data_IF_294229786526
#
_entry.id   IF_294229786526
#
_cell.length_a   1.000
_cell.length_b   1.000
_cell.length_c   1.000
_cell.angle_alpha   90.00
_cell.angle_beta   90.00
_cell.angle_gamma   90.00
#
_symmetry.space_group_name_H-M   'P 1'
#
loop_
_entity.id
_entity.type
_entity.pdbx_description
1 polymer ?
#
# COMPACT_ATOMS: atom_id res chain seq x y z
N UNK A 1 11.60 -18.05 -65.55
CA UNK A 1 10.30 -18.42 -64.72
C UNK A 1 10.94 -18.01 -63.29
N UNK A 2 11.56 -16.94 -63.32
CA UNK A 2 11.40 -15.28 -63.48
C UNK A 2 10.88 -14.90 -61.90
N UNK A 3 11.39 -13.70 -61.50
CA UNK A 3 12.17 -12.84 -62.05
C UNK A 3 12.74 -12.11 -60.63
N UNK A 4 13.89 -11.62 -60.23
CA UNK A 4 14.86 -10.18 -59.57
C UNK A 4 13.55 -9.29 -59.03
N UNK A 5 14.04 -9.09 -57.52
CA UNK A 5 14.85 -7.97 -57.38
C UNK A 5 14.52 -6.47 -57.39
N UNK A 6 14.74 -5.56 -56.48
CA UNK A 6 15.91 -5.17 -55.88
C UNK A 6 15.59 -4.02 -55.22
N UNK A 7 16.35 -3.66 -54.00
CA UNK A 7 16.88 -2.23 -53.82
C UNK A 7 15.66 -1.38 -53.15
N UNK A 8 15.71 -0.18 -52.11
CA UNK A 8 16.76 0.18 -51.11
C UNK A 8 15.52 1.30 -50.53
N UNK A 9 15.99 1.61 -49.17
CA UNK A 9 17.41 2.24 -48.45
C UNK A 9 17.00 3.96 -48.28
N UNK A 10 16.99 4.59 -46.69
CA UNK A 10 17.27 5.76 -46.53
C UNK A 10 15.78 6.47 -46.41
N UNK A 11 15.82 7.15 -44.88
CA UNK A 11 16.31 8.14 -44.15
C UNK A 11 15.24 9.15 -44.20
N UNK A 12 15.32 10.11 -42.90
CA UNK A 12 15.48 10.94 -42.39
C UNK A 12 13.55 12.08 -42.26
N UNK A 13 13.57 12.26 -40.83
CA UNK A 13 13.14 13.12 -40.49
C UNK A 13 12.30 13.72 -41.41
N UNK A 14 11.31 14.70 -40.07
CA UNK A 14 10.21 16.13 -39.91
C UNK A 14 10.28 16.95 -40.72
N UNK A 15 8.77 17.56 -40.57
CA UNK A 15 8.65 19.36 -40.62
C UNK A 15 7.10 18.93 -40.64
N UNK A 16 7.04 19.91 -39.77
CA UNK A 16 6.06 21.32 -39.54
C UNK A 16 5.14 21.39 -40.87
N UNK A 17 3.99 21.24 -40.35
CA UNK A 17 2.99 22.22 -41.66
C UNK A 17 2.01 23.25 -40.60
N UNK A 18 1.67 24.69 -41.25
CA UNK A 18 1.03 25.80 -40.59
C UNK A 18 0.17 25.74 -41.41
N UNK A 19 -0.59 26.01 -40.12
CA UNK A 19 -2.56 26.85 -40.92
C UNK A 19 -2.71 27.10 -42.09
N UNK A 20 -4.24 26.97 -42.37
CA UNK A 20 -4.78 27.82 -42.96
C UNK A 20 -5.83 28.23 -42.21
N UNK A 21 -6.29 29.83 -42.21
CA UNK A 21 -7.45 30.43 -41.57
C UNK A 21 -9.14 29.93 -42.51
N UNK A 22 -9.38 30.23 -41.62
CA UNK A 22 -10.98 30.47 -42.10
C UNK A 22 -11.89 31.49 -41.49
N UNK A 23 -12.55 32.13 -42.71
CA UNK A 23 -12.71 33.82 -41.97
C UNK A 23 -14.19 33.73 -41.49
N UNK A 24 -14.43 34.75 -40.90
CA UNK A 24 -15.32 34.80 -39.94
C UNK A 24 -16.41 35.21 -40.99
N UNK A 25 -17.50 35.13 -40.47
CA UNK A 25 -19.22 35.19 -40.91
C UNK A 25 -20.11 35.85 -39.74
N UNK A 26 -19.96 36.63 -39.08
CA UNK A 26 -20.87 37.71 -38.18
C UNK A 26 -22.29 38.00 -38.72
N UNK A 27 -23.33 36.97 -38.73
CA UNK A 27 -24.70 37.57 -38.84
C UNK A 27 -25.37 38.01 -37.48
N UNK A 28 -25.38 39.46 -37.12
CA UNK A 28 -26.02 40.35 -36.54
C UNK A 28 -27.27 40.09 -36.74
N UNK A 29 -28.45 39.57 -35.64
CA UNK A 29 -30.16 39.92 -35.45
C UNK A 29 -30.20 40.48 -34.21
N UNK A 30 -31.20 41.71 -34.47
CA UNK A 30 -31.52 42.16 -33.20
C UNK A 30 -33.04 42.24 -33.42
N UNK A 31 -34.23 41.54 -32.41
CA UNK A 31 -35.08 42.22 -32.25
C UNK A 31 -35.66 41.83 -30.88
N UNK A 32 -36.03 41.99 -30.02
CA UNK A 32 -36.51 42.86 -28.76
C UNK A 32 -38.31 42.03 -28.41
N UNK A 33 -38.23 41.95 -27.42
CA UNK A 33 -39.23 42.07 -26.12
C UNK A 33 -40.21 40.97 -26.72
N UNK A 34 -40.61 39.83 -25.71
CA UNK A 34 -41.23 40.18 -24.44
C UNK A 34 -40.92 39.70 -23.05
N UNK A 35 -41.05 39.94 -21.93
CA UNK A 35 -41.43 38.96 -20.53
C UNK A 35 -42.31 37.64 -20.64
N UNK A 36 -42.25 36.92 -20.55
CA UNK A 36 -43.15 35.49 -19.73
C UNK A 36 -42.11 34.36 -18.71
N UNK A 37 -42.24 34.78 -17.64
CA UNK A 37 -41.75 34.22 -16.65
C UNK A 37 -42.34 32.51 -16.63
N UNK A 38 -41.74 31.27 -17.28
CA UNK A 38 -42.25 30.49 -16.97
C UNK A 38 -41.31 29.52 -15.65
N UNK A 39 -41.91 29.50 -14.60
CA UNK A 39 -41.56 29.19 -13.03
C UNK A 39 -41.11 27.53 -13.72
N UNK A 40 -40.22 27.26 -13.95
CA UNK A 40 -39.47 25.65 -13.84
C UNK A 40 -39.07 25.50 -12.83
N UNK A 41 -39.89 24.37 -12.04
CA UNK A 41 -40.34 23.65 -11.12
C UNK A 41 -38.71 23.38 -10.54
N UNK A 42 -37.82 23.54 -10.06
CA UNK A 42 -36.76 22.68 -10.00
C UNK A 42 -36.61 21.77 -9.23
N UNK A 43 -36.10 20.24 -9.71
CA UNK A 43 -36.24 19.21 -9.66
C UNK A 43 -36.12 18.78 -8.37
N UNK A 44 -36.77 17.92 -7.52
CA UNK A 44 -36.17 17.80 -6.46
C UNK A 44 -35.09 16.62 -6.34
N UNK A 45 -33.80 17.42 -5.61
CA UNK A 45 -32.27 16.96 -5.64
C UNK A 45 -32.92 15.68 -4.51
N UNK A 46 -32.91 14.45 -5.60
CA UNK A 46 -32.58 13.11 -4.43
C UNK A 46 -30.99 13.13 -4.00
N UNK A 47 -31.17 13.28 -2.50
CA UNK A 47 -29.86 13.43 -2.01
C UNK A 47 -29.79 11.19 -1.75
N UNK A 48 -29.60 10.82 -2.99
CA UNK A 48 -29.36 9.45 -2.63
C UNK A 48 -28.38 9.22 -1.12
N UNK A 49 -28.93 9.18 -0.35
CA UNK A 49 -27.67 8.69 0.83
C UNK A 49 -27.14 7.63 0.34
N UNK A 50 -26.38 7.76 -0.17
CA UNK A 50 -24.82 6.46 -0.17
C UNK A 50 -24.66 5.87 1.17
N UNK A 51 -25.49 4.73 1.70
CA UNK A 51 -25.35 3.66 2.62
C UNK A 51 -23.71 3.44 2.40
N UNK A 52 -23.20 3.83 3.26
CA UNK A 52 -21.99 3.49 3.60
C UNK A 52 -21.78 2.25 4.14
N UNK A 53 -22.09 0.84 3.65
CA UNK A 53 -21.57 -0.07 4.19
C UNK A 53 -20.76 -0.33 5.15
N UNK A 54 -20.93 -0.04 6.67
CA UNK A 54 -19.65 -0.40 7.82
C UNK A 54 -18.50 -1.15 7.02
N UNK A 55 -17.46 -0.66 7.33
CA UNK A 55 -16.26 -1.44 6.09
C UNK A 55 -16.58 -2.08 7.28
N UNK A 56 -15.22 -3.51 6.69
CA UNK A 56 -15.22 -4.91 7.55
C UNK A 56 -13.99 -4.27 9.00
N UNK A 57 -13.38 -3.54 8.57
CA UNK A 57 -12.59 -2.86 9.92
C UNK A 57 -12.58 -1.84 10.48
N UNK A 58 -13.81 -1.64 11.08
CA UNK A 58 -14.94 -1.33 12.22
C UNK A 58 -15.41 -2.75 13.31
N UNK A 59 -14.74 -4.01 12.81
CA UNK A 59 -15.41 -4.87 12.87
C UNK A 59 -13.50 -5.57 13.72
N UNK A 60 -12.66 -5.17 14.02
CA UNK A 60 -11.13 -5.56 14.58
C UNK A 60 -10.47 -4.57 15.59
N UNK A 61 -9.84 -5.47 16.00
CA UNK A 61 -9.19 -5.15 17.53
C UNK A 61 -7.79 -3.96 16.54
N UNK A 62 -7.86 -2.19 16.92
CA UNK A 62 -6.90 -1.57 16.56
C UNK A 62 -6.49 -0.27 17.73
N UNK A 63 -4.67 -0.58 18.07
CA UNK A 63 -4.64 0.21 18.77
C UNK A 63 -4.03 1.35 18.24
N UNK A 64 -4.10 2.73 19.35
CA UNK A 64 -3.94 3.58 18.88
C UNK A 64 -1.83 3.12 19.01
N UNK A 65 -0.72 3.77 18.08
CA UNK A 65 0.87 4.11 18.77
C UNK A 65 1.27 4.13 20.24
N UNK A 66 0.44 4.78 21.05
CA UNK A 66 0.46 5.43 21.92
C UNK A 66 0.30 4.17 23.18
N UNK A 67 -0.71 3.65 23.02
CA UNK A 67 -0.94 2.28 23.59
C UNK A 67 0.13 0.99 23.39
N UNK A 68 0.78 1.03 22.49
CA UNK A 68 2.05 0.05 22.77
C UNK A 68 3.23 0.53 23.18
N UNK A 69 3.65 -0.34 24.31
CA UNK A 69 4.44 -0.36 25.31
C UNK A 69 6.08 -0.33 24.70
N UNK A 70 6.99 0.53 24.83
CA UNK A 70 8.25 0.64 24.72
C UNK A 70 8.68 1.06 23.24
N UNK A 71 7.63 1.03 22.43
CA UNK A 71 8.05 1.75 21.40
C UNK A 71 8.75 3.59 21.61
N UNK A 72 9.44 3.93 20.70
CA UNK A 72 10.30 5.22 21.09
C UNK A 72 9.01 6.60 21.14
N UNK A 73 9.53 7.27 21.53
CA UNK A 73 8.69 8.28 21.70
C UNK A 73 8.36 9.33 20.08
N UNK A 74 9.81 9.44 19.58
CA UNK A 74 9.53 9.85 17.98
C UNK A 74 8.50 9.35 17.25
N UNK A 75 8.72 7.36 16.94
CA UNK A 75 8.73 6.39 16.49
C UNK A 75 6.90 6.64 16.58
N UNK A 76 6.45 6.79 17.65
CA UNK A 76 4.82 6.79 18.28
C UNK A 76 4.57 8.28 17.74
N UNK A 77 4.93 9.36 17.73
CA UNK A 77 4.40 10.72 16.73
C UNK A 77 4.41 10.84 15.73
N UNK A 78 5.47 10.03 14.99
CA UNK A 78 5.38 9.90 13.53
C UNK A 78 4.46 9.26 12.91
N UNK A 79 3.85 8.15 13.55
CA UNK A 79 2.83 6.82 13.30
C UNK A 79 1.35 7.97 13.19
N UNK A 80 1.43 8.96 14.45
CA UNK A 80 0.28 9.33 15.00
C UNK A 80 0.05 10.28 14.15
N UNK A 81 1.14 11.13 13.49
CA UNK A 81 1.12 11.87 12.33
C UNK A 81 0.10 11.80 10.82
N UNK A 82 1.06 10.44 11.21
CA UNK A 82 0.35 9.64 9.60
C UNK A 82 -1.27 9.35 9.74
N UNK A 83 -1.90 9.88 11.11
CA UNK A 83 -3.38 8.70 11.23
C UNK A 83 -3.22 7.46 11.41
N UNK A 84 -2.33 6.78 11.81
CA UNK A 84 -2.14 5.57 12.26
C UNK A 84 -2.85 4.80 12.90
N UNK A 85 -3.47 3.39 12.52
CA UNK A 85 -4.05 2.63 13.59
C UNK A 85 -3.30 1.02 13.59
N UNK A 86 -2.83 0.53 14.56
CA UNK A 86 -2.03 -0.50 14.59
C UNK A 86 -3.05 -1.50 14.55
N UNK A 87 -3.31 -2.46 14.00
CA UNK A 87 -3.94 -3.52 13.29
C UNK A 87 -4.02 -4.92 14.65
N UNK A 88 -4.47 -5.33 15.00
CA UNK A 88 -4.30 -6.49 16.61
C UNK A 88 -4.69 -7.96 16.10
N UNK A 89 -3.54 -8.64 15.75
CA UNK A 89 -4.01 -9.94 15.87
C UNK A 89 -4.55 -10.74 16.78
N UNK A 90 -6.07 -11.11 16.67
CA UNK A 90 -7.22 -11.32 17.56
C UNK A 90 -7.09 -13.01 18.11
N UNK A 91 -7.33 -13.48 18.82
CA UNK A 91 -7.66 -12.67 20.70
C UNK A 91 -5.75 -13.29 20.85
N UNK A 92 -4.79 -12.10 21.31
CA UNK A 92 -4.23 -12.23 21.98
C UNK A 92 -3.81 -11.31 22.64
N UNK A 93 -2.84 -11.78 24.05
CA UNK A 93 -2.76 -11.32 25.28
C UNK A 93 -1.95 -9.84 25.67
N UNK A 94 -0.91 -9.90 24.43
CA UNK A 94 -0.05 -8.84 24.01
C UNK A 94 -0.55 -7.87 22.79
N UNK A 95 -0.04 -6.70 22.63
CA UNK A 95 -0.01 -6.06 21.86
C UNK A 95 1.04 -6.31 20.49
N UNK A 96 0.49 -6.06 19.13
CA UNK A 96 1.45 -7.51 18.54
C UNK A 96 1.19 -6.36 17.05
N UNK A 97 2.17 -6.40 16.05
CA UNK A 97 2.23 -5.83 15.00
C UNK A 97 2.82 -4.10 15.06
N UNK A 98 3.42 -4.14 16.38
CA UNK A 98 4.87 -3.30 16.07
C UNK A 98 5.95 -4.30 16.76
N UNK A 99 6.81 -4.11 15.69
CA UNK A 99 8.13 -4.82 16.09
C UNK A 99 9.89 -4.19 16.15
N UNK A 100 10.65 -5.03 17.31
CA UNK A 100 12.07 -3.98 17.10
C UNK A 100 12.88 -4.92 16.63
N UNK A 101 13.84 -5.35 15.72
CA UNK A 101 14.81 -5.92 15.14
C UNK A 101 16.21 -5.15 14.37
N UNK A 102 16.55 -5.78 14.36
CA UNK A 102 17.93 -5.49 13.17
C UNK A 102 17.64 -5.51 11.80
N UNK A 103 16.98 -4.45 11.42
CA UNK A 103 16.95 -5.02 10.06
C UNK A 103 17.35 -4.46 8.67
N UNK A 104 18.21 -3.04 9.09
CA UNK A 104 19.06 -2.88 7.65
C UNK A 104 20.41 -3.62 8.27
N UNK A 105 20.89 -4.10 9.31
CA UNK A 105 21.98 -4.24 9.37
C UNK A 105 22.15 -4.96 10.74
N UNK A 106 23.40 -5.65 10.89
CA UNK A 106 23.61 -6.02 12.21
C UNK A 106 23.98 -5.07 12.95
N UNK A 107 23.65 -4.98 14.63
CA UNK A 107 24.02 -4.35 15.36
C UNK A 107 22.81 -2.91 15.86
N UNK A 108 22.07 -2.51 14.44
CA UNK A 108 21.42 -1.51 14.65
C UNK A 108 20.19 -1.96 15.19
N UNK A 109 19.47 -1.14 16.03
CA UNK A 109 18.07 -0.79 16.71
C UNK A 109 16.91 -0.67 15.60
N UNK A 110 16.07 -1.42 14.86
CA UNK A 110 15.64 -0.84 14.27
C UNK A 110 13.78 -1.09 14.91
N UNK A 111 12.72 -0.40 14.31
CA UNK A 111 11.14 -0.67 14.55
C UNK A 111 10.56 -0.33 13.58
N UNK A 112 9.59 -1.83 13.20
CA UNK A 112 8.94 -2.20 12.49
C UNK A 112 7.39 -1.67 12.64
N UNK A 113 6.49 -1.09 11.89
CA UNK A 113 4.83 -1.23 12.31
C UNK A 113 3.99 -1.44 11.60
N UNK A 114 3.31 -2.17 11.26
CA UNK A 114 2.10 -2.37 10.51
C UNK A 114 1.05 -1.58 10.63
N UNK A 115 0.96 -0.17 9.53
CA UNK A 115 0.50 0.98 9.61
C UNK A 115 -0.80 0.70 8.79
N UNK A 116 -1.96 0.55 9.65
CA UNK A 116 -3.23 0.70 9.13
C UNK A 116 -3.88 2.76 8.72
N UNK A 117 -3.83 2.50 7.78
CA UNK A 117 -4.69 3.83 7.08
C UNK A 117 -5.80 3.68 6.24
N UNK A 118 -7.11 3.79 6.65
CA UNK A 118 -8.03 3.97 5.75
C UNK A 118 -8.45 3.08 4.96
N UNK A 119 -8.40 1.56 5.81
CA UNK A 119 -8.59 0.43 4.98
C UNK A 119 -7.27 -0.54 4.50
N UNK A 120 -5.86 0.01 4.64
CA UNK A 120 -4.76 -0.40 4.12
C UNK A 120 -3.74 -0.38 4.82
N UNK A 121 -3.59 -1.65 5.25
CA UNK A 121 -2.13 -1.77 6.37
C UNK A 121 -0.62 -1.88 5.10
N UNK A 122 0.11 -1.14 5.69
CA UNK A 122 1.31 -0.61 5.21
C UNK A 122 2.61 -1.26 6.23
N UNK A 123 3.35 -1.47 6.19
CA UNK A 123 4.84 -2.12 6.85
C UNK A 123 5.50 -0.80 7.00
N UNK A 124 5.23 0.22 8.29
CA UNK A 124 6.42 1.12 8.00
C UNK A 124 8.05 0.72 8.75
N UNK A 125 9.12 1.04 8.37
CA UNK A 125 10.13 0.65 9.18
C UNK A 125 11.23 1.96 9.50
N UNK A 126 11.13 2.29 10.72
CA UNK A 126 12.20 2.89 11.10
C UNK A 126 13.16 2.89 11.24
N UNK A 127 14.34 3.58 10.69
CA UNK A 127 15.66 3.16 10.47
C UNK A 127 16.62 3.51 11.78
N UNK A 128 17.35 2.76 12.84
CA UNK A 128 17.80 3.21 13.67
C UNK A 128 17.11 4.06 14.83
N UNK A 129 15.43 3.29 14.99
CA UNK A 129 14.16 4.29 15.65
C UNK A 129 14.17 5.93 15.46
N UNK A 130 14.31 6.06 14.50
CA UNK A 130 14.45 7.75 13.42
C UNK A 130 13.10 7.72 12.75
N UNK A 131 12.19 8.63 13.09
CA UNK A 131 10.90 9.23 12.35
C UNK A 131 11.22 9.68 11.40
N UNK A 132 12.94 9.93 10.72
CA UNK A 132 12.99 10.89 9.27
C UNK A 132 13.36 9.39 8.42
N UNK A 133 12.31 9.53 7.04
CA UNK A 133 11.93 8.92 5.93
C UNK A 133 12.03 7.24 6.34
N UNK A 134 10.85 6.76 6.92
CA UNK A 134 10.91 5.26 7.54
C UNK A 134 10.81 4.99 6.21
N UNK A 135 11.10 3.68 5.58
CA UNK A 135 10.41 2.74 4.53
C UNK A 135 9.54 2.38 4.58
N UNK A 136 8.48 2.39 3.37
CA UNK A 136 7.47 1.88 3.56
C UNK A 136 7.04 0.70 2.70
N UNK A 137 6.89 -0.25 2.92
CA UNK A 137 6.86 -1.89 2.48
C UNK A 137 5.46 -2.69 2.06
N UNK A 138 5.00 -3.09 1.31
CA UNK A 138 3.74 -4.30 1.66
C UNK A 138 2.73 -3.52 2.32
N UNK A 139 1.71 -2.61 1.20
CA UNK A 139 0.91 -2.00 1.30
C UNK A 139 -0.38 -3.57 0.90
N UNK A 140 -1.08 -3.90 1.67
CA UNK A 140 -2.03 -4.34 1.52
C UNK A 140 -4.13 -3.88 2.22
N UNK A 141 -4.74 -4.32 1.53
CA UNK A 141 -5.58 -4.36 2.26
C UNK A 141 -6.17 -4.96 3.53
N UNK A 142 -6.69 -4.49 4.58
CA UNK A 142 -7.23 -5.17 5.53
C UNK A 142 -8.01 -6.21 5.54
N UNK A 143 -9.00 -5.74 4.80
CA UNK A 143 -9.87 -6.59 4.52
C UNK A 143 -9.47 -8.15 3.78
N UNK A 144 -8.44 -8.55 3.48
CA UNK A 144 -8.06 -9.71 3.01
C UNK A 144 -7.53 -10.86 4.39
N UNK A 145 -7.64 -10.24 5.01
CA UNK A 145 -6.95 -10.24 6.65
C UNK A 145 -8.27 -10.69 7.50
N UNK A 146 -9.10 -10.08 7.16
CA UNK A 146 -10.41 -10.45 8.38
C UNK A 146 -10.99 -11.77 8.40
N UNK A 147 -10.84 -12.24 9.40
CA UNK A 147 -11.54 -13.59 9.23
C UNK A 147 -12.19 -13.90 10.05
N UNK A 148 -13.83 -14.13 9.20
CA UNK A 148 -14.59 -14.61 10.41
C UNK A 148 -14.46 -15.84 11.26
N UNK A 149 -14.22 -15.69 12.55
CA UNK A 149 -14.49 -17.11 13.57
C UNK A 149 -16.14 -17.64 13.57
N UNK A 150 -16.69 -16.92 13.80
CA UNK A 150 -18.37 -17.15 14.35
C UNK A 150 -19.40 -15.78 14.05
N UNK A 151 -20.76 -15.64 13.84
CA UNK A 151 -22.07 -14.62 13.48
C UNK A 151 -21.19 -13.44 13.94
N UNK A 152 -21.06 -12.55 13.72
CA UNK A 152 -20.23 -11.46 14.06
C UNK A 152 -19.03 -11.32 15.07
N UNK A 153 -18.02 -12.30 15.09
CA UNK A 153 -16.90 -12.32 15.71
C UNK A 153 -15.96 -12.27 14.50
N UNK A 154 -15.03 -11.37 14.44
CA UNK A 154 -13.74 -11.13 13.37
C UNK A 154 -12.71 -10.86 14.10
N UNK A 155 -11.94 -11.48 13.31
CA UNK A 155 -10.23 -11.43 13.90
C UNK A 155 -9.40 -10.93 12.89
N UNK A 156 -8.47 -10.05 13.14
CA UNK A 156 -7.34 -9.92 12.19
C UNK A 156 -6.16 -10.58 11.98
N UNK A 157 -5.88 -11.18 10.90
CA UNK A 157 -4.63 -12.00 10.91
C UNK A 157 -3.61 -11.96 9.92
N UNK A 158 -3.40 -10.63 9.52
CA UNK A 158 -1.47 -10.11 8.99
C UNK A 158 -0.87 -9.93 10.55
N UNK A 159 -0.23 -10.57 10.38
CA UNK A 159 1.05 -10.29 11.57
C UNK A 159 2.72 -10.15 11.21
N UNK A 160 3.32 -9.37 11.85
CA UNK A 160 4.61 -9.32 11.74
C UNK A 160 5.31 -9.63 12.65
N UNK A 161 6.71 -10.19 12.21
CA UNK A 161 7.14 -10.72 13.14
C UNK A 161 8.89 -10.58 12.98
N UNK A 162 9.78 -10.52 13.91
CA UNK A 162 11.42 -10.00 13.91
C UNK A 162 11.99 -11.90 13.61
N UNK A 163 12.59 -12.18 12.34
CA UNK A 163 12.79 -13.59 12.26
C UNK A 163 14.46 -13.17 12.30
N UNK A 164 14.99 -14.56 12.70
CA UNK A 164 16.81 -14.82 12.83
C UNK A 164 17.16 -15.57 11.26
N UNK A 165 18.30 -15.26 11.11
CA UNK A 165 18.96 -16.22 10.23
C UNK A 165 18.48 -17.44 10.33
N UNK A 166 18.09 -18.16 11.26
CA UNK A 166 18.09 -19.24 11.28
C UNK A 166 16.67 -19.96 10.63
N UNK A 167 15.48 -19.04 10.84
CA UNK A 167 14.11 -19.41 10.38
C UNK A 167 14.75 -18.42 9.20
N UNK A 168 15.16 -17.82 8.52
CA UNK A 168 15.65 -17.83 6.56
C UNK A 168 16.16 -18.80 5.91
N UNK A 169 16.79 -19.49 6.60
CA UNK A 169 17.77 -20.64 6.41
C UNK A 169 16.95 -21.83 6.05
N UNK A 170 16.15 -22.14 7.15
CA UNK A 170 15.63 -23.22 6.92
C UNK A 170 14.48 -23.06 6.45
N UNK A 171 13.73 -21.83 5.78
CA UNK A 171 12.61 -22.27 5.07
C UNK A 171 12.97 -21.72 3.40
N UNK A 172 13.64 -21.60 3.59
CA UNK A 172 14.62 -21.26 2.20
C UNK A 172 14.92 -22.97 1.56
N UNK A 173 15.44 -23.60 2.38
CA UNK A 173 16.06 -24.87 2.66
C UNK A 173 15.18 -25.79 2.34
N UNK A 174 13.73 -25.48 2.83
CA UNK A 174 12.10 -26.14 2.83
C UNK A 174 11.80 -25.85 1.24
N UNK A 175 11.53 -24.49 1.49
CA UNK A 175 10.62 -24.40 0.01
C UNK A 175 11.52 -23.59 -0.99
N UNK A 176 12.55 -23.58 -0.98
CA UNK A 176 13.35 -23.17 -2.15
C UNK A 176 13.35 -22.02 -2.76
N UNK A 177 13.59 -20.73 -3.95
CA UNK A 177 13.75 -19.63 -4.15
C UNK A 177 15.08 -19.46 -4.66
N UNK A 178 15.18 -18.09 -4.81
CA UNK A 178 16.58 -17.60 -5.60
C UNK A 178 17.57 -18.28 -4.53
N UNK A 179 19.11 -17.51 -5.06
CA UNK A 179 20.08 -17.82 -4.25
C UNK A 179 19.93 -16.55 -2.83
N UNK A 180 20.05 -16.59 -2.07
CA UNK A 180 19.84 -16.05 -0.78
C UNK A 180 21.30 -15.18 -0.78
N UNK A 181 21.20 -13.96 -0.38
CA UNK A 181 22.26 -13.27 -0.40
C UNK A 181 22.87 -13.51 1.46
N UNK A 182 24.35 -13.08 1.70
CA UNK A 182 24.81 -13.30 3.30
C UNK A 182 23.46 -13.11 4.37
N UNK A 183 22.96 -14.08 4.70
CA UNK A 183 22.12 -13.97 5.67
C UNK A 183 22.81 -13.40 7.20
N UNK A 184 23.17 -11.86 7.87
CA UNK A 184 23.81 -11.44 8.61
C UNK A 184 22.90 -10.89 10.17
N UNK A 185 21.72 -10.12 9.12
CA UNK A 185 20.46 -9.74 10.16
C UNK A 185 19.40 -9.91 9.81
N UNK A 186 18.48 -9.40 10.91
CA UNK A 186 17.20 -9.91 11.40
C UNK A 186 15.70 -9.56 10.11
N UNK A 187 15.06 -10.21 9.45
CA UNK A 187 13.96 -10.12 8.64
C UNK A 187 12.56 -9.61 8.66
N UNK A 188 11.69 -8.94 8.51
CA UNK A 188 10.35 -8.92 8.80
C UNK A 188 10.05 -9.96 8.64
N UNK A 189 8.94 -11.06 8.90
CA UNK A 189 7.99 -12.34 8.38
C UNK A 189 6.54 -11.44 8.68
N UNK A 190 6.25 -11.24 7.19
CA UNK A 190 4.76 -10.96 6.66
C UNK A 190 3.50 -12.01 6.88
N UNK A 191 3.14 -12.27 7.53
CA UNK A 191 2.41 -13.49 7.95
C UNK A 191 0.53 -13.03 6.87
N UNK A 192 -0.02 -13.90 6.75
CA UNK A 192 -1.21 -14.22 6.97
C UNK A 192 -0.96 -15.30 8.10
N UNK A 193 -1.82 -15.03 8.71
CA UNK A 193 -1.25 -15.98 10.46
C UNK A 193 -2.13 -17.29 9.70
N UNK A 194 -1.53 -18.06 10.47
CA UNK A 194 -1.95 -19.64 10.55
C UNK A 194 -1.73 -20.24 8.69
N UNK A 195 -1.50 -19.47 7.85
CA UNK A 195 -1.92 -19.82 6.46
C UNK A 195 -0.59 -19.86 5.75
N UNK A 196 -0.09 -18.41 5.58
CA UNK A 196 1.51 -18.05 4.85
C UNK A 196 2.12 -17.56 5.43
N UNK A 197 3.24 -17.55 4.87
CA UNK A 197 4.17 -15.72 4.99
C UNK A 197 4.98 -15.61 4.00
N UNK A 198 5.78 -14.61 4.32
CA UNK A 198 6.90 -14.18 3.37
C UNK A 198 7.78 -13.71 3.86
N UNK A 199 9.00 -13.69 4.42
CA UNK A 199 9.83 -12.49 4.80
C UNK A 199 11.05 -11.35 3.54
N UNK A 200 10.34 -10.28 4.17
CA UNK A 200 11.23 -8.69 4.05
C UNK A 200 12.35 -9.20 4.29
N UNK A 201 13.38 -9.13 3.32
CA UNK A 201 14.79 -9.08 3.67
C UNK A 201 15.74 -7.86 3.12
N UNK A 202 16.36 -6.97 3.96
CA UNK A 202 16.72 -5.80 3.77
C UNK A 202 18.58 -6.02 3.59
N UNK A 203 18.34 -6.18 1.76
CA UNK A 203 19.97 -6.09 1.69
C UNK A 203 20.70 -5.17 0.02
N UNK A 204 21.45 -4.20 0.88
CA UNK A 204 22.41 -3.25 -0.23
C UNK A 204 21.32 -1.92 -0.69
N UNK A 205 20.91 -1.67 0.24
CA UNK A 205 19.47 -0.58 -0.12
C UNK A 205 17.82 -1.04 -0.44
N UNK A 206 18.07 -2.75 -0.92
CA UNK A 206 16.72 -2.96 -1.53
C UNK A 206 15.97 -3.94 -0.66
N UNK A 207 14.79 -3.85 -0.42
CA UNK A 207 13.48 -5.25 -0.43
C UNK A 207 13.79 -6.56 -0.98
N UNK A 208 14.24 -7.60 -0.69
CA UNK A 208 14.06 -9.02 -0.93
C UNK A 208 13.40 -9.29 -0.51
N UNK A 209 12.16 -9.97 -1.06
CA UNK A 209 10.87 -11.49 -0.72
C UNK A 209 11.37 -12.84 -0.60
N UNK A 210 12.04 -13.12 0.51
CA UNK A 210 12.03 -14.36 0.95
C UNK A 210 11.27 -15.20 0.96
N UNK A 211 11.48 -16.61 1.10
CA UNK A 211 10.44 -17.78 1.47
C UNK A 211 10.11 -17.94 3.37
N UNK A 212 9.15 -17.48 3.29
CA UNK A 212 8.76 -17.81 4.64
C UNK A 212 8.00 -19.28 5.62
N UNK A 213 6.98 -19.44 5.89
CA UNK A 213 6.27 -20.23 6.27
C UNK A 213 5.22 -20.61 5.36
N UNK A 214 5.08 -21.31 4.35
CA UNK A 214 4.29 -21.76 3.17
C UNK A 214 3.45 -23.56 3.63
#
# INVERSE_FOLDING_TARGET
>A
MDDWADWDGAGDKALFCPTPCYKTVVRRNKNTNKLRLVTFAAAFATFAAVLFARTPQARIVQLSPAAIPGVPANVVKELERRGCTIPQEAPTKTSSNVIKGEFAKPGQTDWAALCSVNGVSTILVFWNGSEKNPAAIAPMEDRIYIQGFKKDQFSYSRGIRTVAKDFILRHHDTYGGPKLPPINHQGIDDMFVGKASVVWYHHNGQWLKLAGRD
#
